data_IF_004320704791
#
_entry.id   IF_004320704791
#
_cell.length_a   1.000
_cell.length_b   1.000
_cell.length_c   1.000
_cell.angle_alpha   90.00
_cell.angle_beta   90.00
_cell.angle_gamma   90.00
#
_symmetry.space_group_name_H-M   'P 1'
#
loop_
_entity.id
_entity.type
_entity.pdbx_description
1 polymer ?
#
# COMPACT_ATOMS: atom_id res chain seq x y z
N UNK A 1 44.60 85.61 37.73
CA UNK A 1 46.44 85.71 37.46
C UNK A 1 46.68 84.36 37.12
N UNK A 2 47.16 84.28 35.96
CA UNK A 2 48.26 83.61 35.16
C UNK A 2 47.76 81.94 34.97
N UNK A 3 48.00 81.85 33.27
CA UNK A 3 48.35 81.60 32.15
C UNK A 3 48.92 79.98 32.40
N UNK A 4 48.32 79.24 31.47
CA UNK A 4 48.63 79.04 30.01
C UNK A 4 48.06 77.82 29.35
N UNK A 5 46.80 77.75 28.69
CA UNK A 5 47.56 76.82 26.94
C UNK A 5 48.33 75.52 27.14
N UNK A 6 47.97 74.19 26.50
CA UNK A 6 47.63 74.37 25.06
C UNK A 6 47.86 72.79 24.70
N UNK A 7 46.95 71.94 23.77
CA UNK A 7 47.65 71.21 23.02
C UNK A 7 48.16 69.71 23.15
N UNK A 8 46.83 69.01 22.75
CA UNK A 8 46.65 67.96 21.94
C UNK A 8 48.25 66.70 20.99
N UNK A 9 48.59 66.11 21.23
CA UNK A 9 49.62 65.08 20.30
C UNK A 9 48.52 63.29 20.71
N UNK A 10 47.87 62.89 19.85
CA UNK A 10 47.96 61.33 19.27
C UNK A 10 49.54 61.30 19.16
N UNK A 11 49.35 59.84 19.83
CA UNK A 11 50.18 58.43 18.94
C UNK A 11 49.93 57.03 19.70
N UNK A 12 49.71 56.65 18.83
CA UNK A 12 49.32 54.97 19.06
C UNK A 12 50.67 53.83 19.57
N UNK A 13 50.54 53.10 20.34
CA UNK A 13 51.52 52.25 20.61
C UNK A 13 51.11 51.51 21.84
N UNK A 14 50.02 50.08 21.81
CA UNK A 14 50.78 48.72 21.94
C UNK A 14 50.35 48.26 22.92
N UNK A 15 49.06 47.85 23.58
CA UNK A 15 49.05 46.74 24.75
C UNK A 15 48.58 45.66 24.35
N UNK A 16 49.89 44.74 24.45
CA UNK A 16 49.15 43.70 24.65
C UNK A 16 48.54 42.85 25.65
N UNK A 17 47.00 42.50 25.83
CA UNK A 17 46.66 41.67 26.41
C UNK A 17 45.88 40.19 26.32
N UNK A 18 46.83 38.98 26.21
CA UNK A 18 46.21 38.10 26.12
C UNK A 18 44.99 37.70 26.80
N UNK A 19 43.64 37.91 26.35
CA UNK A 19 42.85 37.56 26.30
C UNK A 19 43.00 35.43 26.30
N UNK A 20 43.20 35.02 27.01
CA UNK A 20 43.03 33.67 27.52
C UNK A 20 41.50 33.29 26.49
N UNK A 21 41.44 32.56 25.83
CA UNK A 21 40.45 31.86 25.10
C UNK A 21 39.82 31.01 25.97
N UNK A 22 38.26 31.60 25.83
CA UNK A 22 37.38 30.61 26.58
C UNK A 22 37.50 29.59 25.41
N UNK A 23 38.03 28.46 25.47
CA UNK A 23 37.80 27.12 24.72
C UNK A 23 36.25 26.59 24.85
N UNK A 24 35.52 27.70 23.94
CA UNK A 24 34.14 27.35 23.29
C UNK A 24 34.62 26.17 23.23
N UNK A 25 33.79 24.79 24.42
CA UNK A 25 33.55 23.60 23.72
C UNK A 25 33.04 23.84 22.50
N UNK A 26 33.63 23.23 21.24
CA UNK A 26 33.42 23.15 20.00
C UNK A 26 32.85 21.25 20.61
N UNK A 27 31.14 21.74 20.76
CA UNK A 27 30.59 20.27 21.13
C UNK A 27 31.07 19.93 19.08
N UNK A 28 32.15 18.86 18.95
CA UNK A 28 31.35 18.06 17.77
C UNK A 28 30.34 17.40 17.95
N UNK A 29 29.46 18.06 16.89
CA UNK A 29 27.99 17.70 16.66
C UNK A 29 28.65 16.84 15.63
N UNK A 30 28.31 15.90 15.72
CA UNK A 30 28.61 14.38 14.96
C UNK A 30 27.94 15.01 13.49
N UNK A 31 28.55 15.01 12.24
CA UNK A 31 27.71 16.06 11.20
C UNK A 31 27.30 14.83 10.73
N UNK A 32 26.65 13.78 11.72
CA UNK A 32 26.13 12.83 10.80
C UNK A 32 24.65 13.13 11.24
N UNK A 33 23.84 12.97 10.26
CA UNK A 33 22.28 13.39 10.16
C UNK A 33 21.08 13.05 11.26
N UNK A 34 20.39 14.15 12.18
CA UNK A 34 19.84 13.76 13.16
C UNK A 34 18.79 12.38 12.49
N UNK A 35 18.54 11.68 13.07
CA UNK A 35 17.41 10.62 13.16
C UNK A 35 15.70 11.28 12.65
N UNK A 36 15.66 12.35 13.04
CA UNK A 36 14.66 12.91 12.75
C UNK A 36 14.29 13.65 11.42
N UNK A 37 15.64 14.01 10.62
CA UNK A 37 15.48 14.49 9.51
C UNK A 37 15.46 12.97 8.40
N UNK A 38 15.87 11.93 8.72
CA UNK A 38 16.38 10.86 7.98
C UNK A 38 14.94 10.39 7.91
N UNK A 39 14.01 10.28 8.87
CA UNK A 39 12.26 9.95 8.76
C UNK A 39 11.70 11.02 7.83
N UNK A 40 11.76 11.66 8.16
CA UNK A 40 11.04 13.10 7.01
C UNK A 40 11.26 12.42 5.61
N UNK A 41 12.96 12.53 5.08
CA UNK A 41 13.11 12.00 3.81
C UNK A 41 12.75 10.16 3.52
N UNK A 42 12.11 9.45 4.96
CA UNK A 42 11.28 7.59 4.65
C UNK A 42 10.01 8.41 4.43
N UNK A 43 9.64 9.24 4.96
CA UNK A 43 8.16 9.90 5.12
C UNK A 43 8.21 9.76 3.33
N UNK A 44 8.89 11.29 3.01
CA UNK A 44 8.34 11.88 1.84
C UNK A 44 8.45 10.99 0.97
N UNK A 45 9.41 10.00 0.66
CA UNK A 45 9.53 9.14 -0.36
C UNK A 45 8.53 7.46 -0.42
N UNK A 46 7.79 7.56 1.16
CA UNK A 46 6.87 6.72 1.33
C UNK A 46 5.52 7.29 0.83
N UNK A 47 5.42 8.27 0.44
CA UNK A 47 4.18 9.04 0.38
C UNK A 47 4.26 9.43 -1.34
N UNK A 48 5.32 9.40 -2.25
CA UNK A 48 5.84 9.55 -3.17
C UNK A 48 5.53 8.50 -3.97
N UNK A 49 6.18 6.82 -3.68
CA UNK A 49 5.66 5.95 -3.89
C UNK A 49 3.97 5.52 -4.17
N UNK A 50 3.15 5.73 -2.78
CA UNK A 50 1.91 5.46 -3.07
C UNK A 50 1.37 6.46 -3.89
N UNK A 51 1.78 7.80 -3.65
CA UNK A 51 1.10 9.05 -5.58
C UNK A 51 1.51 7.72 -6.68
N UNK A 52 2.24 7.16 -7.06
CA UNK A 52 2.67 6.15 -8.08
C UNK A 52 3.90 6.31 -8.91
N UNK A 53 5.08 7.05 -8.04
CA UNK A 53 6.69 7.14 -8.01
C UNK A 53 6.99 5.66 -7.85
N UNK A 54 6.83 4.36 -8.54
CA UNK A 54 7.45 3.36 -8.16
C UNK A 54 8.82 3.19 -8.03
N UNK A 55 9.11 4.17 -8.76
CA UNK A 55 10.66 4.02 -9.18
C UNK A 55 11.40 4.60 -7.32
N UNK A 56 10.71 4.91 -6.67
CA UNK A 56 10.42 5.13 -5.65
C UNK A 56 10.71 4.07 -4.29
N UNK A 57 10.70 2.70 -5.01
CA UNK A 57 10.40 1.57 -3.96
C UNK A 57 12.37 1.09 -3.38
N UNK A 58 12.85 0.94 -4.49
CA UNK A 58 13.97 0.77 -3.40
C UNK A 58 14.81 1.87 -2.86
N UNK A 59 14.37 3.17 -3.44
CA UNK A 59 14.74 4.56 -2.51
C UNK A 59 14.04 4.12 -0.90
N UNK A 60 13.50 3.52 -0.85
CA UNK A 60 12.67 3.50 0.31
C UNK A 60 13.25 2.70 1.65
N UNK A 61 13.66 1.28 0.75
CA UNK A 61 14.55 0.18 1.08
C UNK A 61 15.83 0.41 1.92
N UNK A 62 16.17 1.44 1.09
CA UNK A 62 17.84 2.12 1.14
C UNK A 62 17.55 3.33 2.36
N UNK A 63 16.58 3.69 2.37
CA UNK A 63 16.65 4.83 3.88
C UNK A 63 16.18 4.18 4.94
N UNK A 64 15.21 3.04 4.43
CA UNK A 64 14.93 2.63 6.22
C UNK A 64 16.47 1.90 6.70
N UNK A 65 17.58 1.08 5.57
CA UNK A 65 18.43 0.71 5.87
C UNK A 65 19.59 1.54 6.70
N UNK A 66 19.64 2.84 6.35
CA UNK A 66 20.68 4.11 6.81
C UNK A 66 20.22 4.54 8.13
N UNK A 67 18.33 4.65 8.18
CA UNK A 67 17.97 4.94 9.66
C UNK A 67 18.00 4.09 10.81
N UNK A 68 18.25 2.89 10.04
CA UNK A 68 18.43 1.29 11.16
C UNK A 68 20.09 1.62 11.63
N UNK A 69 20.96 1.51 10.60
CA UNK A 69 22.23 2.13 10.72
C UNK A 69 22.54 3.08 12.08
N UNK A 70 21.77 4.15 11.36
CA UNK A 70 22.30 5.90 12.23
C UNK A 70 21.36 5.07 13.82
N UNK A 71 20.34 4.65 13.36
CA UNK A 71 20.02 4.65 15.27
C UNK A 71 20.61 3.24 15.90
N UNK A 72 21.57 2.96 15.68
CA UNK A 72 22.20 1.88 16.07
C UNK A 72 23.60 2.09 16.43
N UNK A 73 23.85 2.82 15.51
CA UNK A 73 25.60 3.67 15.76
C UNK A 73 25.49 5.40 17.04
N UNK A 74 24.26 5.66 16.62
CA UNK A 74 24.67 6.96 17.35
C UNK A 74 24.85 6.96 18.55
N UNK A 75 25.49 7.80 19.03
CA UNK A 75 25.41 8.21 20.82
C UNK A 75 24.57 8.50 21.58
N UNK A 76 23.82 7.72 22.00
CA UNK A 76 22.40 7.75 22.87
C UNK A 76 22.18 9.10 23.52
N UNK A 77 22.95 10.21 23.52
CA UNK A 77 22.38 11.66 24.05
C UNK A 77 21.79 12.25 23.03
N UNK A 78 21.47 11.76 22.00
CA UNK A 78 20.78 11.80 20.75
C UNK A 78 19.29 11.93 21.00
N UNK A 79 19.02 10.87 22.07
CA UNK A 79 17.55 10.87 21.86
C UNK A 79 17.00 11.28 23.35
N UNK A 80 17.95 12.81 23.97
CA UNK A 80 17.54 13.74 25.00
C UNK A 80 16.86 14.63 23.86
N UNK A 81 16.62 14.77 22.58
CA UNK A 81 16.14 15.17 21.62
C UNK A 81 14.64 14.52 21.63
N UNK A 82 13.53 14.84 22.18
CA UNK A 82 12.20 13.93 21.60
C UNK A 82 11.79 13.87 20.36
N UNK A 83 12.25 14.52 19.08
CA UNK A 83 11.90 14.16 17.71
C UNK A 83 12.88 13.02 17.23
N UNK A 84 14.28 12.41 18.26
CA UNK A 84 14.50 11.42 17.64
C UNK A 84 14.05 10.19 18.39
N UNK A 85 13.24 10.42 19.44
CA UNK A 85 12.47 9.47 20.34
C UNK A 85 11.65 9.23 19.35
N UNK A 86 10.44 9.98 19.13
CA UNK A 86 9.64 10.03 17.83
C UNK A 86 9.92 9.49 16.37
N UNK A 87 11.23 9.85 16.45
CA UNK A 87 11.69 8.90 14.93
C UNK A 87 12.22 7.89 14.46
N UNK A 88 12.48 7.44 15.68
CA UNK A 88 12.82 5.91 16.62
C UNK A 88 11.50 4.73 16.37
N UNK A 89 10.41 5.45 16.77
CA UNK A 89 9.08 4.79 17.08
C UNK A 89 8.52 5.19 16.15
N UNK A 90 8.40 5.75 14.96
CA UNK A 90 7.69 6.10 13.90
C UNK A 90 8.53 4.88 12.97
N UNK A 91 9.52 4.88 12.56
CA UNK A 91 10.77 3.80 12.20
C UNK A 91 10.18 2.49 12.51
N UNK A 92 9.99 2.23 13.67
CA UNK A 92 9.45 0.71 14.36
C UNK A 92 8.67 0.42 13.83
N UNK A 93 7.17 1.63 13.46
CA UNK A 93 5.84 1.35 13.51
C UNK A 93 5.71 1.44 11.92
N UNK A 94 7.33 1.74 11.05
CA UNK A 94 6.61 1.96 9.78
C UNK A 94 7.51 0.97 8.40
N UNK A 95 7.50 -0.37 8.81
CA UNK A 95 8.50 -1.12 8.34
C UNK A 95 9.76 -0.90 8.80
N UNK A 96 10.52 -0.54 9.92
CA UNK A 96 11.49 -0.43 10.32
C UNK A 96 12.13 -2.27 10.57
N UNK A 97 13.61 -2.18 11.22
CA UNK A 97 13.83 -3.28 11.61
C UNK A 97 13.51 -3.67 13.14
N UNK A 98 12.58 -4.59 13.44
CA UNK A 98 12.11 -5.08 14.90
C UNK A 98 13.54 -4.94 16.21
N UNK A 99 14.34 -5.61 15.25
CA UNK A 99 15.52 -5.42 16.78
C UNK A 99 16.08 -4.05 16.96
N UNK A 100 15.58 -3.23 16.68
CA UNK A 100 16.18 -1.76 16.34
C UNK A 100 15.42 -1.20 17.75
N UNK A 101 14.36 -1.11 17.36
CA UNK A 101 13.56 -0.86 18.78
C UNK A 101 14.40 -1.31 20.46
N UNK A 102 14.20 -2.67 20.55
CA UNK A 102 14.94 -3.52 21.33
C UNK A 102 16.34 -3.42 21.50
N UNK A 103 17.23 -2.56 20.89
CA UNK A 103 18.59 -2.64 21.02
C UNK A 103 18.58 -1.18 21.70
N UNK A 104 17.75 -0.12 21.37
CA UNK A 104 17.37 1.10 22.02
C UNK A 104 16.94 0.88 23.13
N UNK A 105 15.75 0.30 23.49
CA UNK A 105 15.34 0.47 24.92
C UNK A 105 16.25 -0.24 25.39
N UNK A 106 16.77 -1.15 25.37
CA UNK A 106 17.83 -2.04 26.67
C UNK A 106 19.24 -1.21 26.30
N UNK A 107 19.15 -0.26 25.76
CA UNK A 107 20.29 1.01 26.22
C UNK A 107 19.69 1.81 26.77
N UNK A 108 18.41 2.58 27.19
CA UNK A 108 18.14 3.54 27.36
C UNK A 108 17.93 4.31 29.15
N UNK A 109 19.19 4.72 29.70
CA UNK A 109 19.46 4.61 30.78
C UNK A 109 18.81 6.23 31.45
N UNK A 110 18.62 6.92 30.71
CA UNK A 110 18.10 7.86 31.10
C UNK A 110 16.47 7.92 31.05
N UNK A 111 15.93 7.35 30.74
CA UNK A 111 14.40 7.03 29.93
C UNK A 111 13.97 8.29 29.43
N UNK A 112 14.62 8.27 28.40
CA UNK A 112 14.01 8.84 27.17
C UNK A 112 12.76 8.18 26.65
N UNK A 113 12.87 7.16 26.51
CA UNK A 113 11.61 6.49 25.92
C UNK A 113 10.14 6.02 26.76
N UNK A 114 8.99 6.43 26.40
CA UNK A 114 7.99 5.79 27.41
C UNK A 114 8.23 4.31 26.96
N UNK A 115 7.83 3.52 28.22
CA UNK A 115 8.18 2.22 28.30
C UNK A 115 6.89 1.76 28.56
N UNK A 116 5.74 2.17 28.55
CA UNK A 116 4.77 1.58 27.87
C UNK A 116 4.67 1.92 26.85
N UNK A 117 4.90 2.34 26.07
CA UNK A 117 4.82 2.49 24.02
C UNK A 117 5.54 1.65 23.81
N UNK A 118 6.86 1.49 24.19
CA UNK A 118 8.34 1.07 23.66
C UNK A 118 7.56 -0.29 24.47
N UNK A 119 7.33 -0.96 25.30
CA UNK A 119 6.79 -2.10 25.47
C UNK A 119 5.30 -2.77 24.84
N UNK A 120 4.61 -1.87 24.25
CA UNK A 120 3.60 -2.15 23.64
C UNK A 120 4.10 -2.49 22.05
N UNK A 121 4.50 -1.58 21.44
CA UNK A 121 5.20 -1.88 20.18
C UNK A 121 5.96 -3.07 19.87
N UNK A 122 7.13 -3.12 20.83
CA UNK A 122 7.64 -4.60 21.15
C UNK A 122 7.23 -5.75 20.87
N UNK A 123 5.96 -5.79 21.79
CA UNK A 123 5.06 -6.62 21.95
C UNK A 123 4.22 -6.88 20.19
N UNK A 124 4.12 -6.18 19.79
CA UNK A 124 3.13 -5.62 18.26
C UNK A 124 4.06 -6.27 17.59
N UNK A 125 5.16 -6.23 16.84
CA UNK A 125 6.52 -6.19 16.29
C UNK A 125 6.59 -7.60 16.28
N UNK A 126 6.48 -8.41 18.02
CA UNK A 126 6.48 -10.10 17.94
C UNK A 126 5.72 -10.24 17.23
N UNK A 127 4.49 -10.14 16.88
CA UNK A 127 3.34 -11.11 16.46
C UNK A 127 2.62 -10.90 18.25
N UNK A 128 3.02 -10.38 18.99
CA UNK A 128 2.37 -10.40 20.60
C UNK A 128 1.04 -9.33 20.38
N UNK A 129 0.51 -8.79 19.43
CA UNK A 129 -0.20 -7.61 19.51
C UNK A 129 -1.46 -7.69 19.80
N UNK A 130 -2.29 -8.74 19.49
CA UNK A 130 -3.79 -9.26 19.96
C UNK A 130 -3.76 -9.00 21.56
N UNK A 131 -2.92 -9.61 21.94
CA UNK A 131 -2.84 -9.44 24.06
C UNK A 131 -2.73 -8.44 24.20
N UNK A 132 -2.40 -7.19 23.67
CA UNK A 132 -2.60 -6.07 24.29
C UNK A 132 -3.01 -4.97 23.81
N UNK A 133 -4.06 -5.27 22.79
CA UNK A 133 -4.71 -4.17 22.27
C UNK A 133 -5.90 -3.28 23.11
N UNK A 134 -5.94 -3.66 24.25
CA UNK A 134 -6.71 -2.64 24.90
C UNK A 134 -5.77 -1.69 25.33
N UNK A 135 -4.52 -1.57 25.62
CA UNK A 135 -3.53 -1.02 25.81
C UNK A 135 -2.83 -0.42 24.70
N UNK A 136 -2.77 -0.60 23.83
CA UNK A 136 -2.51 -0.01 22.69
C UNK A 136 -3.87 1.01 21.96
N UNK A 137 -5.02 0.44 22.67
CA UNK A 137 -6.20 1.26 21.91
C UNK A 137 -6.42 2.52 23.31
N UNK A 138 -6.20 2.32 24.07
CA UNK A 138 -5.76 3.76 25.04
C UNK A 138 -4.45 4.37 24.76
N UNK A 139 -3.31 3.90 24.29
CA UNK A 139 -2.20 4.40 23.72
C UNK A 139 -2.60 5.76 22.53
N UNK A 140 -3.47 4.72 21.43
CA UNK A 140 -3.90 5.57 20.38
C UNK A 140 -4.95 6.65 20.79
N UNK A 141 -5.85 6.84 21.96
CA UNK A 141 -5.65 8.08 22.32
C UNK A 141 -5.40 8.77 23.35
N UNK A 142 -4.29 8.50 24.06
CA UNK A 142 -3.02 9.46 24.69
C UNK A 142 -2.57 10.06 23.61
N UNK A 143 -2.33 9.58 22.82
CA UNK A 143 -1.00 10.15 21.88
C UNK A 143 -1.25 10.70 20.81
N UNK A 144 -2.82 10.61 20.88
CA UNK A 144 -3.59 11.41 19.41
C UNK A 144 -3.24 12.47 18.99
N UNK A 145 -2.71 13.31 19.57
CA UNK A 145 -2.26 14.66 19.23
C UNK A 145 -0.43 14.79 19.04
N UNK A 146 -0.16 14.20 19.40
CA UNK A 146 1.17 13.78 18.92
C UNK A 146 1.87 12.96 17.69
N UNK A 147 3.45 13.68 17.26
CA UNK A 147 3.97 12.88 15.94
C UNK A 147 3.24 11.06 16.04
N UNK A 148 3.82 11.03 16.85
CA UNK A 148 3.69 9.26 16.72
C UNK A 148 2.08 9.12 16.95
N UNK A 149 1.02 9.54 16.86
CA UNK A 149 -0.57 9.59 17.04
C UNK A 149 -0.78 8.41 16.04
N UNK A 150 -0.59 9.27 14.64
CA UNK A 150 -1.52 8.30 13.02
C UNK A 150 -0.84 6.91 13.22
N UNK A 151 0.68 6.49 13.98
CA UNK A 151 1.53 5.60 13.96
C UNK A 151 0.24 4.40 14.48
N UNK A 152 0.46 4.83 15.87
CA UNK A 152 -0.19 4.47 17.24
C UNK A 152 -1.73 3.79 16.94
N UNK A 153 -2.37 5.01 15.67
CA UNK A 153 -3.45 4.54 15.53
C UNK A 153 -3.99 2.97 14.34
N UNK A 154 -2.73 3.76 13.42
CA UNK A 154 -2.76 2.42 12.73
C UNK A 154 -2.39 1.38 13.08
N UNK A 155 -1.54 1.09 14.16
CA UNK A 155 -1.00 -0.43 14.62
C UNK A 155 -2.44 -0.71 15.76
N UNK A 156 -3.13 0.17 16.84
CA UNK A 156 -4.31 0.65 17.38
C UNK A 156 -5.33 -0.72 16.44
N UNK A 157 -6.05 0.12 15.28
CA UNK A 157 -6.78 -0.52 14.63
C UNK A 157 -5.96 -2.19 14.08
N UNK A 158 -4.71 -2.20 13.55
CA UNK A 158 -4.75 -3.67 13.07
C UNK A 158 -5.01 -4.75 14.40
N UNK A 159 -4.48 -4.37 15.29
CA UNK A 159 -4.41 -5.75 16.56
C UNK A 159 -6.05 -5.56 16.79
N UNK A 160 -6.62 -4.56 16.96
CA UNK A 160 -8.32 -4.34 17.04
C UNK A 160 -9.43 -5.28 16.32
N UNK A 161 -8.59 -5.42 14.61
CA UNK A 161 -9.78 -6.00 13.82
C UNK A 161 -9.67 -6.98 14.21
N UNK A 162 -8.94 -7.94 14.73
CA UNK A 162 -9.31 -9.27 15.13
C UNK A 162 -10.86 -9.67 15.79
N UNK A 163 -10.89 -8.49 16.99
CA UNK A 163 -11.63 -9.33 18.11
C UNK A 163 -12.67 -8.12 17.59
N UNK A 164 -12.98 -6.77 17.27
CA UNK A 164 -13.75 -5.89 17.11
C UNK A 164 -13.13 -5.04 15.65
N UNK A 165 -13.60 -5.36 14.68
CA UNK A 165 -13.66 -4.72 13.78
C UNK A 165 -14.38 -3.63 13.45
N UNK A 166 -15.70 -3.02 14.17
CA UNK A 166 -15.87 -2.05 13.80
C UNK A 166 -15.44 -0.68 14.89
N UNK A 167 -14.72 -1.48 16.07
CA UNK A 167 -13.85 -0.41 16.58
C UNK A 167 -12.68 -0.07 16.38
N UNK A 168 -12.06 -1.10 15.34
CA UNK A 168 -10.79 -0.60 14.40
C UNK A 168 -10.92 0.15 13.32
N UNK A 169 -12.34 0.65 13.07
CA UNK A 169 -12.59 1.55 11.92
C UNK A 169 -12.60 3.03 12.92
N UNK A 170 -12.80 2.98 14.18
CA UNK A 170 -12.47 4.28 14.82
C UNK A 170 -11.15 4.38 14.69
N UNK A 171 -9.99 3.82 14.77
CA UNK A 171 -8.59 4.05 15.26
C UNK A 171 -8.09 4.16 13.21
N UNK A 172 -8.44 3.17 12.29
CA UNK A 172 -8.30 3.96 10.97
C UNK A 172 -8.80 5.21 10.29
N UNK A 173 -10.09 5.31 11.13
CA UNK A 173 -10.26 7.01 10.87
C UNK A 173 -9.66 8.07 11.23
N UNK A 174 -9.37 7.34 12.48
CA UNK A 174 -8.25 8.54 13.52
C UNK A 174 -6.97 8.47 12.56
N UNK A 175 -6.36 7.93 12.23
CA UNK A 175 -5.17 7.63 11.48
C UNK A 175 -4.76 7.99 10.15
N UNK A 176 -6.68 8.23 8.86
CA UNK A 176 -6.32 8.97 7.99
C UNK A 176 -6.86 9.82 8.25
N UNK A 177 -7.32 10.54 9.18
CA UNK A 177 -7.94 12.08 9.45
C UNK A 177 -6.85 12.84 9.90
N UNK A 178 -5.85 12.63 10.81
CA UNK A 178 -4.47 12.96 11.19
C UNK A 178 -3.24 12.97 10.31
N UNK A 179 -3.23 12.08 9.03
CA UNK A 179 -2.07 11.87 8.22
C UNK A 179 -2.54 11.62 7.21
N UNK A 180 -3.43 13.00 6.47
CA UNK A 180 -3.66 13.10 5.13
C UNK A 180 -2.80 13.05 3.81
N UNK A 181 -2.65 12.66 3.20
CA UNK A 181 -1.49 12.27 2.09
C UNK A 181 -0.95 11.52 2.01
N UNK A 182 -0.75 10.54 3.08
CA UNK A 182 0.28 9.80 3.15
C UNK A 182 0.15 8.49 2.90
N UNK A 183 0.97 7.67 3.23
CA UNK A 183 0.98 6.21 3.26
C UNK A 183 -0.22 5.52 4.53
N UNK A 184 -0.24 6.45 5.84
CA UNK A 184 -0.64 6.05 6.71
C UNK A 184 -2.53 5.66 6.50
N UNK A 185 -3.07 7.12 5.62
CA UNK A 185 -4.12 7.46 4.91
C UNK A 185 -4.40 6.04 3.96
N UNK A 186 -3.25 5.93 2.97
CA UNK A 186 -3.54 4.75 2.15
C UNK A 186 -3.96 3.73 2.78
N UNK A 187 -2.84 3.29 3.54
CA UNK A 187 -3.38 1.72 4.68
C UNK A 187 -4.48 1.72 4.88
N UNK A 188 -4.78 3.28 5.73
CA UNK A 188 -6.00 2.86 6.69
C UNK A 188 -7.68 3.17 5.81
N UNK A 189 -7.14 3.67 4.65
CA UNK A 189 -8.70 3.97 4.22
C UNK A 189 -8.78 1.85 3.52
N UNK A 190 -7.56 1.54 2.55
CA UNK A 190 -7.92 0.06 2.53
C UNK A 190 -7.85 -0.68 3.12
N UNK A 191 -7.85 -0.80 4.82
CA UNK A 191 -7.94 -1.58 5.61
C UNK A 191 -9.64 -1.24 6.08
N UNK A 192 -9.92 0.11 5.96
CA UNK A 192 -11.28 0.17 6.42
C UNK A 192 -12.42 0.07 5.26
N UNK A 193 -12.05 -0.12 4.13
CA UNK A 193 -12.87 -0.37 2.70
C UNK A 193 -13.09 -2.21 3.55
N UNK A 194 -11.99 -2.65 3.53
CA UNK A 194 -12.31 -3.92 3.57
C UNK A 194 -13.07 -4.28 4.48
N UNK A 195 -12.63 -3.60 5.91
CA UNK A 195 -13.35 -4.03 7.32
C UNK A 195 -14.99 -3.46 7.06
N UNK A 196 -15.48 -2.65 6.62
CA UNK A 196 -17.04 -2.20 6.72
C UNK A 196 -17.44 -3.03 4.99
N UNK A 197 -16.92 -3.53 4.06
CA UNK A 197 -17.56 -4.40 2.93
C UNK A 197 -18.11 -5.80 4.14
N UNK A 198 -16.78 -6.06 4.70
CA UNK A 198 -17.39 -7.17 5.63
C UNK A 198 -18.44 -7.59 6.41
N UNK A 199 -18.29 -5.79 7.27
CA UNK A 199 -19.02 -5.84 8.04
C UNK A 199 -20.81 -5.31 7.60
N UNK A 200 -20.68 -5.20 5.93
CA UNK A 200 -22.02 -4.58 5.29
C UNK A 200 -22.35 -3.46 5.88
N UNK A 201 -20.98 -2.36 6.06
CA UNK A 201 -21.94 -1.48 6.50
C UNK A 201 -21.56 -0.22 5.23
N UNK A 202 -22.04 -0.54 3.99
CA UNK A 202 -22.80 0.31 2.94
C UNK A 202 -22.04 1.81 2.45
N UNK A 203 -22.69 2.51 3.48
CA UNK A 203 -22.55 4.09 3.79
C UNK A 203 -20.81 4.31 3.72
N UNK A 204 -20.37 3.65 4.68
CA UNK A 204 -18.96 3.71 4.94
C UNK A 204 -17.83 3.29 4.33
N UNK A 205 -18.14 1.81 3.94
CA UNK A 205 -17.37 1.19 2.34
C UNK A 205 -17.46 2.38 1.34
N UNK A 206 -18.27 3.04 0.59
CA UNK A 206 -18.69 4.21 -0.38
C UNK A 206 -17.67 5.32 0.52
N UNK A 207 -17.62 5.64 1.21
CA UNK A 207 -16.86 6.76 1.55
C UNK A 207 -15.35 6.48 1.67
N UNK A 208 -14.89 5.53 2.30
CA UNK A 208 -13.74 4.72 2.00
C UNK A 208 -13.07 4.55 0.93
N UNK A 209 -13.85 4.00 -0.45
CA UNK A 209 -13.65 3.52 -1.37
C UNK A 209 -13.47 5.04 -2.27
N UNK A 210 -14.25 6.10 -2.49
CA UNK A 210 -14.25 7.47 -3.47
C UNK A 210 -12.95 8.12 -2.24
N UNK A 211 -12.48 7.79 -0.90
CA UNK A 211 -11.79 8.45 -0.80
C UNK A 211 -10.10 7.73 -1.08
N UNK A 212 -10.27 6.88 -1.07
CA UNK A 212 -9.32 6.02 -1.78
C UNK A 212 -8.80 6.43 -3.50
N UNK A 213 -10.25 6.04 -4.15
CA UNK A 213 -9.86 6.71 -5.42
C UNK A 213 -9.66 8.24 -5.96
N UNK A 214 -9.89 8.93 -5.18
CA UNK A 214 -9.31 10.37 -5.17
C UNK A 214 -7.66 10.47 -5.18
N UNK A 215 -7.07 9.88 -4.55
CA UNK A 215 -6.00 10.12 -4.09
C UNK A 215 -4.76 8.65 -4.48
N UNK A 216 -5.31 7.54 -4.03
CA UNK A 216 -4.26 6.42 -4.35
C UNK A 216 -4.67 5.57 -5.62
N UNK A 217 -4.98 6.01 -6.66
CA UNK A 217 -4.92 5.26 -7.57
C UNK A 217 -3.82 4.79 -8.52
N UNK A 218 -2.95 5.46 -7.89
CA UNK A 218 -1.42 4.98 -8.50
C UNK A 218 -0.44 4.11 -7.71
N UNK A 219 -1.35 4.33 -5.78
CA UNK A 219 -0.60 3.15 -5.20
C UNK A 219 -0.29 2.48 -5.57
N UNK A 220 0.80 1.36 -5.27
CA UNK A 220 1.20 0.09 -5.29
C UNK A 220 0.49 -0.62 -5.15
N UNK A 221 -0.50 -0.89 -4.07
CA UNK A 221 -1.69 -1.39 -3.18
C UNK A 221 -3.03 -1.25 -4.62
N UNK A 222 -3.28 -0.11 -5.24
CA UNK A 222 -4.50 -0.09 -6.43
C UNK A 222 -5.19 -1.21 -6.59
N UNK A 223 -4.20 -2.34 -6.93
CA UNK A 223 -5.02 -3.87 -7.65
C UNK A 223 -5.50 -4.39 -6.60
N UNK A 224 -5.16 -4.13 -5.47
CA UNK A 224 -5.63 -4.67 -3.98
C UNK A 224 -7.32 -3.86 -3.65
N UNK A 225 -7.20 -2.33 -4.18
CA UNK A 225 -8.05 -1.96 -3.51
C UNK A 225 -9.22 -2.32 -5.12
N UNK A 226 -8.47 -2.15 -5.96
CA UNK A 226 -9.74 -2.38 -7.35
C UNK A 226 -10.34 -3.97 -7.14
N UNK A 227 -9.70 -5.03 -6.15
CA UNK A 227 -9.85 -6.15 -6.05
C UNK A 227 -10.93 -5.75 -5.11
N UNK A 228 -10.86 -5.59 -4.02
CA UNK A 228 -11.80 -5.02 -2.71
C UNK A 228 -13.02 -4.02 -3.38
N UNK A 229 -12.79 -3.13 -4.42
CA UNK A 229 -14.12 -2.61 -4.78
C UNK A 229 -14.96 -3.65 -5.70
N UNK A 230 -14.34 -4.58 -6.24
CA UNK A 230 -14.76 -5.11 -7.17
C UNK A 230 -16.11 -5.90 -6.03
N UNK A 231 -15.94 -6.69 -4.97
CA UNK A 231 -16.08 -7.43 -4.47
C UNK A 231 -17.20 -6.37 -3.91
N UNK A 232 -17.03 -5.45 -2.99
CA UNK A 232 -17.81 -4.77 -2.36
C UNK A 232 -19.20 -4.24 -3.21
N UNK A 233 -19.03 -3.90 -4.76
CA UNK A 233 -19.88 -3.82 -5.80
C UNK A 233 -20.79 -5.10 -6.26
N UNK A 234 -20.16 -6.22 -6.04
CA UNK A 234 -20.95 -7.36 -6.71
C UNK A 234 -21.68 -7.52 -5.12
N UNK A 235 -21.35 -7.71 -4.03
CA UNK A 235 -22.14 -8.01 -2.77
C UNK A 235 -23.14 -7.17 -2.10
N UNK A 236 -23.04 -5.85 -2.76
CA UNK A 236 -24.40 -5.33 -1.88
C UNK A 236 -24.99 -4.27 -3.40
N UNK A 237 -24.85 -5.37 -4.10
CA UNK A 237 -25.34 -4.22 -5.49
C UNK A 237 -26.68 -4.04 -5.29
N UNK A 238 -27.65 -4.91 -4.46
CA UNK A 238 -29.33 -4.10 -3.78
C UNK A 238 -29.44 -3.13 -3.39
N UNK A 239 -28.20 -2.63 -2.84
CA UNK A 239 -28.51 -1.12 -1.88
C UNK A 239 -27.52 0.17 -2.62
N UNK A 240 -26.04 -0.26 -3.76
CA UNK A 240 -25.54 0.23 -3.99
C UNK A 240 -26.31 0.85 -5.13
N UNK A 241 -25.94 2.16 -5.40
CA UNK A 241 -26.72 2.61 -6.87
C UNK A 241 -25.89 2.79 -7.93
N UNK A 242 -25.97 2.90 -9.33
CA UNK A 242 -24.91 3.03 -10.46
C UNK A 242 -24.06 4.29 -9.77
N UNK A 243 -25.03 5.49 -9.75
CA UNK A 243 -24.12 6.35 -9.07
C UNK A 243 -23.35 6.37 -7.94
N UNK A 244 -23.31 5.80 -7.15
CA UNK A 244 -22.28 5.40 -6.56
C UNK A 244 -21.11 4.77 -7.11
N UNK A 245 -20.97 3.93 -7.85
CA UNK A 245 -20.24 3.43 -8.32
C UNK A 245 -19.54 3.99 -9.64
N UNK A 246 -20.08 4.88 -9.95
CA UNK A 246 -19.28 6.07 -10.70
C UNK A 246 -18.87 7.13 -10.23
N UNK A 247 -19.28 7.59 -9.05
CA UNK A 247 -18.58 8.42 -8.00
C UNK A 247 -17.19 8.10 -7.65
N UNK A 248 -17.14 6.55 -7.81
CA UNK A 248 -15.58 5.74 -7.36
C UNK A 248 -15.06 5.68 -8.70
N UNK A 249 -15.33 5.33 -9.36
CA UNK A 249 -14.74 5.18 -11.24
C UNK A 249 -14.97 6.11 -11.38
N UNK A 250 -15.42 7.02 -11.19
CA UNK A 250 -15.12 8.51 -12.09
C UNK A 250 -13.90 9.32 -11.70
N UNK A 251 -13.12 9.20 -11.06
CA UNK A 251 -11.71 9.46 -10.78
C UNK A 251 -10.43 8.89 -11.37
N UNK A 252 -10.94 7.68 -12.52
CA UNK A 252 -10.04 6.77 -13.17
C UNK A 252 -10.41 7.73 -14.53
N UNK A 253 -9.01 7.22 -15.19
CA UNK A 253 -8.99 7.33 -16.51
C UNK A 253 -9.91 6.45 -17.55
N UNK A 254 -9.69 6.38 -18.48
CA UNK A 254 -10.84 5.06 -19.14
C UNK A 254 -10.35 4.15 -19.48
N UNK A 255 -8.70 3.63 -19.27
CA UNK A 255 -8.56 2.34 -19.51
C UNK A 255 -8.67 1.57 -18.49
N UNK A 256 -8.66 2.23 -16.88
CA UNK A 256 -8.39 1.47 -15.62
C UNK A 256 -10.39 1.82 -15.45
N UNK A 257 -11.09 2.62 -15.80
CA UNK A 257 -12.56 2.36 -15.42
C UNK A 257 -12.91 1.26 -16.38
N UNK A 258 -12.85 1.10 -17.17
CA UNK A 258 -12.92 0.13 -18.41
C UNK A 258 -12.64 -1.39 -17.75
N UNK A 259 -11.07 -1.26 -17.20
CA UNK A 259 -10.72 -2.67 -16.47
C UNK A 259 -11.98 -3.40 -15.24
N UNK A 260 -11.79 -2.01 -15.09
CA UNK A 260 -12.65 -2.32 -12.89
C UNK A 260 -13.85 -2.60 -13.71
N UNK A 261 -14.96 -2.00 -14.52
CA UNK A 261 -16.16 -2.25 -14.66
C UNK A 261 -16.23 -3.90 -15.60
N UNK A 262 -15.06 -4.10 -16.25
CA UNK A 262 -14.88 -5.27 -16.84
C UNK A 262 -14.99 -6.82 -15.73
N UNK A 263 -14.28 -6.36 -14.91
CA UNK A 263 -14.00 -7.21 -13.42
C UNK A 263 -15.70 -7.41 -12.57
N UNK A 264 -16.14 -6.12 -12.39
CA UNK A 264 -17.43 -6.02 -11.80
C UNK A 264 -18.14 -6.73 -12.92
N UNK A 265 -18.25 -6.32 -14.45
CA UNK A 265 -19.46 -7.50 -15.16
C UNK A 265 -19.08 -8.94 -15.05
N UNK A 266 -17.82 -9.18 -14.93
CA UNK A 266 -17.30 -10.72 -14.85
C UNK A 266 -17.89 -11.31 -13.35
N UNK A 267 -17.55 -11.01 -12.66
CA UNK A 267 -17.93 -11.76 -11.45
C UNK A 267 -19.48 -11.50 -10.94
N UNK A 268 -19.92 -10.44 -11.46
CA UNK A 268 -21.60 -9.98 -11.30
C UNK A 268 -21.93 -11.43 -12.05
N UNK A 269 -21.71 -11.71 -13.49
CA UNK A 269 -22.18 -12.41 -14.61
C UNK A 269 -21.77 -13.80 -13.64
N UNK A 270 -21.00 -14.31 -13.28
CA UNK A 270 -20.88 -16.01 -12.19
C UNK A 270 -21.13 -15.85 -11.08
N UNK A 271 -21.80 -14.41 -10.46
CA UNK A 271 -22.51 -14.43 -9.30
C UNK A 271 -24.27 -14.33 -9.25
N UNK A 272 -24.57 -14.50 -10.79
CA UNK A 272 -25.73 -14.92 -11.67
C UNK A 272 -26.44 -12.93 -11.64
N UNK A 273 -25.44 -12.25 -11.26
CA UNK A 273 -26.34 -10.86 -10.37
C UNK A 273 -26.29 -9.99 -12.12
N UNK A 274 -27.81 -10.51 -12.80
CA UNK A 274 -28.50 -9.75 -14.14
C UNK A 274 -27.74 -8.43 -14.76
N UNK A 275 -28.79 -7.85 -13.45
CA UNK A 275 -28.80 -6.44 -14.14
C UNK A 275 -27.42 -5.64 -13.24
N UNK A 276 -27.06 -5.87 -12.69
CA UNK A 276 -24.96 -5.72 -12.23
C UNK A 276 -24.78 -5.99 -13.62
N UNK A 277 -24.62 -7.36 -13.77
CA UNK A 277 -23.19 -7.47 -14.99
C UNK A 277 -24.03 -6.77 -16.38
N UNK A 278 -24.75 -7.03 -16.71
CA UNK A 278 -25.22 -6.02 -17.83
C UNK A 278 -25.00 -4.29 -17.86
N UNK A 279 -25.49 -3.82 -16.78
CA UNK A 279 -24.66 -2.60 -16.83
C UNK A 279 -23.21 -2.56 -16.72
N UNK A 280 -22.26 -2.86 -15.95
CA UNK A 280 -21.61 -2.66 -16.25
C UNK A 280 -20.52 -3.54 -17.25
N UNK A 281 -21.24 -4.59 -18.21
CA UNK A 281 -20.79 -4.62 -19.49
C UNK A 281 -21.16 -3.30 -20.44
N UNK A 282 -21.89 -2.91 -20.41
CA UNK A 282 -22.65 -1.69 -20.95
C UNK A 282 -21.35 -0.85 -21.10
N UNK A 283 -21.29 -0.27 -19.37
CA UNK A 283 -20.30 0.84 -18.99
C UNK A 283 -18.96 0.36 -19.22
N UNK A 284 -18.11 -0.96 -19.41
CA UNK A 284 -17.04 -1.14 -20.60
C UNK A 284 -16.89 -1.27 -21.52
N UNK A 285 -18.38 -1.45 -22.62
CA UNK A 285 -18.30 -1.26 -23.86
C UNK A 285 -18.05 -0.03 -24.25
N UNK A 286 -18.45 0.94 -23.82
CA UNK A 286 -18.81 2.32 -24.10
C UNK A 286 -17.25 3.02 -24.24
N UNK A 287 -17.04 2.58 -22.84
CA UNK A 287 -14.82 2.86 -22.69
C UNK A 287 -14.31 1.98 -23.64
N UNK A 288 -14.77 0.70 -24.33
CA UNK A 288 -13.99 0.52 -25.60
C UNK A 288 -13.43 1.39 -26.52
N UNK A 289 -12.54 1.28 -26.95
CA UNK A 289 -12.19 1.26 -28.25
C UNK A 289 -12.52 1.23 -29.63
N UNK A 290 -12.60 1.97 -30.26
CA UNK A 290 -12.86 1.60 -31.96
C UNK A 290 -12.62 0.44 -32.75
N UNK A 291 -11.24 -0.06 -32.35
CA UNK A 291 -10.48 -1.42 -32.75
C UNK A 291 -11.41 -2.25 -32.61
N UNK A 292 -11.08 -3.39 -33.86
CA UNK A 292 -12.08 -4.40 -33.91
C UNK A 292 -11.82 -5.28 -32.46
N UNK A 293 -12.73 -5.73 -32.06
CA UNK A 293 -12.72 -6.71 -30.67
C UNK A 293 -12.62 -6.09 -29.62
N UNK A 294 -12.39 -4.45 -29.69
CA UNK A 294 -11.71 -3.60 -28.53
C UNK A 294 -13.06 -4.03 -27.30
N UNK A 295 -14.04 -4.56 -27.47
CA UNK A 295 -15.67 -4.79 -26.80
C UNK A 295 -16.09 -6.08 -26.55
N UNK A 296 -14.95 -7.30 -27.19
CA UNK A 296 -15.57 -8.75 -26.85
C UNK A 296 -15.27 -9.26 -25.65
N UNK A 297 -14.49 -8.67 -24.83
CA UNK A 297 -15.08 -9.37 -23.36
C UNK A 297 -16.03 -8.66 -22.71
N UNK A 298 -16.67 -7.28 -22.66
CA UNK A 298 -17.80 -6.88 -22.54
C UNK A 298 -18.88 -7.19 -23.18
N UNK A 299 -18.70 -7.69 -24.40
CA UNK A 299 -19.97 -8.95 -25.34
C UNK A 299 -20.04 -9.94 -24.50
N UNK A 300 -18.82 -10.44 -24.22
CA UNK A 300 -19.29 -11.96 -23.15
C UNK A 300 -19.68 -11.77 -21.62
N UNK A 301 -19.09 -11.00 -21.39
CA UNK A 301 -19.86 -10.87 -19.80
C UNK A 301 -21.50 -10.66 -20.06
N UNK A 302 -21.79 -9.73 -20.60
CA UNK A 302 -23.07 -9.28 -20.74
C UNK A 302 -23.83 -10.30 -21.32
N UNK A 303 -23.53 -11.19 -22.07
CA UNK A 303 -24.07 -12.23 -22.59
C UNK A 303 -24.34 -13.65 -22.03
N UNK A 304 -23.38 -13.72 -21.41
CA UNK A 304 -23.49 -14.46 -19.82
C UNK A 304 -24.22 -15.13 -19.30
N UNK A 305 -25.45 -13.29 -18.87
CA UNK A 305 -26.36 -13.42 -17.29
C UNK A 305 -27.86 -13.54 -18.47
N UNK A 306 -27.63 -14.11 -19.81
CA UNK A 306 -28.96 -14.00 -20.88
C UNK A 306 -29.14 -15.43 -20.83
N UNK A 307 -28.11 -16.85 -20.81
CA UNK A 307 -27.59 -17.49 -21.26
C UNK A 307 -28.91 -18.78 -20.50
N UNK A 308 -29.18 -18.64 -19.07
CA UNK A 308 -30.10 -18.87 -18.56
C UNK A 308 -31.60 -18.20 -18.75
N UNK A 309 -31.79 -17.78 -19.88
CA UNK A 309 -33.12 -17.03 -19.68
C UNK A 309 -33.90 -17.07 -21.26
N UNK A 310 -35.11 -16.94 -21.20
CA UNK A 310 -36.01 -17.04 -22.04
C UNK A 310 -35.08 -16.86 -23.78
N UNK A 311 -34.28 -15.72 -23.75
CA UNK A 311 -32.88 -14.98 -24.58
C UNK A 311 -31.77 -16.30 -24.68
N UNK A 312 -31.45 -17.27 -24.77
CA UNK A 312 -31.31 -17.93 -25.01
C UNK A 312 -30.59 -18.35 -26.05
N UNK A 313 -31.23 -18.18 -27.40
CA UNK A 313 -30.95 -18.25 -28.79
C UNK A 313 -29.95 -17.14 -28.90
N UNK A 314 -30.45 -15.85 -28.73
CA UNK A 314 -29.93 -14.48 -28.79
C UNK A 314 -28.45 -14.72 -28.20
N UNK A 315 -28.72 -15.07 -26.69
CA UNK A 315 -27.08 -14.92 -25.83
C UNK A 315 -26.28 -16.02 -26.76
N UNK A 316 -26.45 -16.94 -27.04
CA UNK A 316 -25.36 -17.97 -27.77
C UNK A 316 -24.91 -17.40 -29.26
N UNK A 317 -25.69 -16.86 -30.03
CA UNK A 317 -25.53 -15.61 -31.22
C UNK A 317 -24.40 -14.76 -30.93
N UNK A 318 -24.58 -14.44 -29.84
CA UNK A 318 -23.84 -12.67 -28.98
C UNK A 318 -22.94 -13.59 -29.45
N UNK A 319 -22.53 -14.80 -28.07
CA UNK A 319 -21.40 -15.65 -27.54
C UNK A 319 -20.26 -16.22 -28.87
N UNK A 320 -21.33 -16.35 -29.69
CA UNK A 320 -20.45 -17.19 -30.95
C UNK A 320 -19.75 -15.88 -31.62
N UNK A 321 -20.23 -14.82 -31.66
CA UNK A 321 -19.30 -13.30 -32.29
C UNK A 321 -18.45 -13.33 -31.67
N UNK A 322 -17.86 -13.11 -30.30
CA UNK A 322 -16.49 -12.99 -29.63
C UNK A 322 -15.72 -14.30 -30.37
N UNK A 323 -14.28 -13.23 -30.94
CA UNK A 323 -13.35 -13.98 -31.46
C UNK A 323 -12.89 -14.87 -30.54
N UNK A 324 -12.63 -16.34 -30.23
CA UNK A 324 -11.75 -16.77 -29.20
C UNK A 324 -10.50 -16.67 -28.75
N UNK A 325 -9.65 -16.30 -29.74
CA UNK A 325 -7.92 -15.87 -30.05
C UNK A 325 -8.20 -14.74 -29.26
N UNK A 326 -9.01 -13.72 -29.11
CA UNK A 326 -9.25 -11.94 -28.01
C UNK A 326 -9.42 -12.86 -26.79
N UNK A 327 -9.85 -14.22 -25.94
CA UNK A 327 -9.94 -14.63 -25.00
C UNK A 327 -8.89 -15.30 -24.26
N UNK A 328 -8.96 -14.82 -23.25
CA UNK A 328 -7.95 -15.87 -21.61
C UNK A 328 -8.38 -16.98 -21.72
N UNK A 329 -8.09 -17.91 -21.32
CA UNK A 329 -8.08 -19.24 -21.11
C UNK A 329 -9.20 -19.84 -19.92
N UNK A 330 -9.34 -18.52 -18.89
CA UNK A 330 -10.14 -18.20 -18.29
C UNK A 330 -11.54 -17.77 -18.75
N UNK A 331 -11.45 -17.19 -19.77
CA UNK A 331 -12.79 -16.63 -20.50
C UNK A 331 -13.45 -17.37 -21.48
N UNK A 332 -12.12 -18.40 -22.00
CA UNK A 332 -12.91 -19.30 -22.75
C UNK A 332 -13.57 -20.84 -22.05
N UNK A 333 -12.68 -21.00 -21.11
CA UNK A 333 -13.53 -21.89 -19.77
C UNK A 333 -15.45 -21.22 -19.49
N UNK A 334 -15.40 -19.86 -19.07
CA UNK A 334 -16.47 -19.36 -18.73
C UNK A 334 -17.23 -19.45 -20.03
N UNK A 335 -17.34 -19.40 -21.37
CA UNK A 335 -18.04 -19.34 -22.35
C UNK A 335 -17.96 -20.91 -22.95
N UNK A 336 -17.54 -21.72 -22.62
CA UNK A 336 -17.55 -23.17 -22.58
C UNK A 336 -18.67 -23.79 -21.72
N UNK A 337 -18.96 -23.15 -20.54
CA UNK A 337 -19.34 -23.36 -19.47
C UNK A 337 -21.01 -22.84 -19.63
N UNK A 338 -21.48 -21.19 -20.14
CA UNK A 338 -22.43 -20.92 -20.94
C UNK A 338 -23.03 -21.85 -21.95
N UNK A 339 -22.57 -22.36 -23.17
CA UNK A 339 -22.72 -22.91 -24.35
C UNK A 339 -23.21 -24.22 -23.49
N UNK A 340 -22.44 -24.91 -22.75
CA UNK A 340 -22.96 -26.27 -22.23
C UNK A 340 -24.61 -25.84 -21.33
N UNK A 341 -24.47 -24.80 -20.52
CA UNK A 341 -26.01 -24.52 -19.56
C UNK A 341 -26.62 -24.07 -21.06
N UNK A 342 -26.62 -23.84 -22.07
CA UNK A 342 -27.34 -23.08 -22.86
C UNK A 342 -28.01 -24.92 -23.73
N UNK A 343 -26.91 -25.03 -23.84
CA UNK A 343 -27.78 -26.93 -24.24
C UNK A 343 -28.84 -27.41 -23.75
N UNK A 344 -28.26 -27.76 -22.18
CA UNK A 344 -29.27 -27.80 -20.85
C UNK A 344 -30.54 -26.90 -20.88
N UNK A 345 -30.48 -25.68 -21.23
CA UNK A 345 -31.81 -25.03 -21.18
C UNK A 345 -32.45 -25.22 -22.55
N UNK A 346 -32.26 -25.95 -23.48
CA UNK A 346 -32.67 -25.82 -24.29
C UNK A 346 -33.46 -27.54 -24.76
N UNK A 347 -33.03 -28.18 -23.80
CA UNK A 347 -32.72 -29.67 -23.81
C UNK A 347 -34.68 -29.78 -23.52
N UNK A 348 -34.88 -30.54 -24.33
CA UNK A 348 -36.84 -30.84 -24.36
C UNK A 348 -37.01 -31.55 -23.07
N UNK A 349 -37.50 -31.30 -22.65
CA UNK A 349 -38.19 -32.50 -20.60
C UNK A 349 -38.35 -33.75 -21.30
N UNK A 350 -37.09 -34.56 -20.91
CA UNK A 350 -37.66 -36.26 -20.79
C UNK A 350 -38.68 -36.41 -19.95
N UNK A 351 -40.05 -37.39 -20.55
CA UNK A 351 -40.68 -37.72 -19.68
C UNK A 351 -40.21 -38.23 -18.53
N UNK A 352 -40.77 -38.07 -16.99
CA UNK A 352 -40.26 -38.47 -16.09
C UNK A 352 -40.23 -39.70 -16.11
N UNK A 353 -39.55 -40.60 -16.02
CA UNK A 353 -38.87 -41.77 -15.94
C UNK A 353 -39.13 -42.04 -14.82
N UNK A 354 -40.23 -42.79 -13.75
CA UNK A 354 -40.06 -42.68 -12.68
C UNK A 354 -38.65 -43.71 -12.25
N UNK A 355 -37.57 -43.25 -12.10
CA UNK A 355 -36.78 -43.85 -11.35
C UNK A 355 -36.94 -44.40 -10.02
N UNK A 356 -36.42 -45.48 -9.90
CA UNK A 356 -36.72 -46.49 -8.70
C UNK A 356 -35.67 -46.14 -7.83
N UNK A 357 -35.47 -46.16 -6.71
CA UNK A 357 -34.55 -45.24 -5.43
C UNK A 357 -33.64 -45.93 -5.96
N UNK A 358 -32.27 -45.38 -6.10
CA UNK A 358 -31.09 -46.15 -5.56
C UNK A 358 -31.04 -45.97 -4.34
N UNK A 359 -30.25 -47.43 -3.65
CA UNK A 359 -30.40 -47.33 -2.59
C UNK A 359 -28.80 -46.72 -2.36
N UNK A 360 -29.21 -45.77 -1.11
CA UNK A 360 -28.02 -45.13 -0.14
C UNK A 360 -27.04 -45.74 -0.03
N UNK A 361 -26.14 -45.65 -0.37
CA UNK A 361 -24.68 -46.44 -0.21
C UNK A 361 -23.93 -45.22 0.21
N UNK A 362 -23.58 -45.15 1.41
CA UNK A 362 -23.04 -44.26 2.25
C UNK A 362 -21.54 -44.37 1.97
N UNK A 363 -21.32 -43.23 1.71
CA UNK A 363 -19.72 -42.02 1.69
C UNK A 363 -19.49 -41.80 2.71
N UNK A 364 -18.69 -42.65 3.54
CA UNK A 364 -18.09 -42.01 4.68
C UNK A 364 -17.24 -40.62 4.21
N UNK A 365 -17.54 -39.56 4.79
CA UNK A 365 -17.06 -38.26 4.92
C UNK A 365 -15.90 -38.36 6.53
N UNK A 366 -14.78 -38.65 6.28
CA UNK A 366 -13.42 -38.42 7.15
C UNK A 366 -12.97 -37.49 7.26
N UNK A 367 -13.83 -36.82 8.45
CA UNK A 367 -14.00 -35.33 9.07
C UNK A 367 -12.17 -35.51 10.27
N UNK A 368 -11.37 -35.19 9.18
CA UNK A 368 -10.02 -34.98 9.51
C UNK A 368 -10.35 -32.94 9.88
N UNK A 369 -10.74 -32.79 11.33
CA UNK A 369 -10.35 -31.59 11.76
C UNK A 369 -8.99 -31.10 11.70
N UNK A 370 -8.60 -30.50 11.18
CA UNK A 370 -7.45 -29.68 11.03
C UNK A 370 -7.55 -28.27 11.67
N UNK A 371 -6.65 -28.11 12.83
CA UNK A 371 -6.37 -26.35 13.07
C UNK A 371 -6.84 -25.27 12.22
N UNK A 372 -7.31 -24.46 12.44
CA UNK A 372 -7.00 -23.04 11.78
C UNK A 372 -6.03 -22.59 11.37
N UNK A 373 -5.49 -22.79 10.50
CA UNK A 373 -4.27 -22.19 9.95
C UNK A 373 -4.27 -20.35 10.05
N UNK A 374 -3.29 -20.36 11.01
CA UNK A 374 -3.05 -18.39 11.18
C UNK A 374 -3.39 -17.96 9.60
N UNK A 375 -3.90 -16.56 9.77
CA UNK A 375 -4.23 -15.53 8.36
C UNK A 375 -2.77 -15.37 8.79
N UNK A 376 -2.36 -14.87 7.29
CA UNK A 376 -0.54 -14.35 6.92
C UNK A 376 -0.64 -13.20 6.65
N UNK A 377 -2.54 -12.29 6.88
CA UNK A 377 -2.28 -11.25 6.86
C UNK A 377 -1.89 -10.24 7.93
N UNK A 378 -1.10 -10.70 9.19
CA UNK A 378 -0.66 -9.82 10.01
C UNK A 378 0.90 -9.31 9.71
N UNK A 379 1.27 -9.51 8.68
CA UNK A 379 2.65 -9.11 8.14
C UNK A 379 2.10 -7.54 8.16
N UNK A 380 3.39 -6.15 8.33
CA UNK A 380 3.44 -5.31 8.60
C UNK A 380 2.92 -4.44 7.88
N UNK A 381 2.33 -3.08 8.27
CA UNK A 381 1.92 -2.33 7.48
C UNK A 381 2.35 -1.92 6.10
N UNK A 382 3.97 -1.58 6.05
CA UNK A 382 4.80 -1.08 5.33
C UNK A 382 5.89 -2.38 4.29
N UNK A 383 5.23 -3.33 4.25
CA UNK A 383 5.93 -4.58 3.95
C UNK A 383 5.64 -4.44 2.45
N UNK A 384 6.61 -4.73 1.46
CA UNK A 384 6.15 -4.62 -0.13
C UNK A 384 5.53 -5.90 -0.59
N UNK A 385 4.64 -6.35 -1.22
CA UNK A 385 4.52 -7.12 -2.63
C UNK A 385 5.32 -7.78 -2.60
N UNK A 386 5.82 -9.42 -2.51
CA UNK A 386 6.56 -10.59 -3.12
C UNK A 386 6.54 -10.62 -4.54
N UNK A 387 7.35 -10.67 -5.09
CA UNK A 387 7.72 -11.03 -6.43
C UNK A 387 7.31 -12.36 -6.58
N UNK A 388 6.09 -12.71 -7.34
CA UNK A 388 5.70 -13.90 -8.17
C UNK A 388 6.64 -14.95 -9.10
N UNK A 389 7.26 -15.82 -8.09
CA UNK A 389 8.30 -16.52 -8.73
C UNK A 389 8.36 -17.18 -9.90
N UNK A 390 8.89 -15.89 -10.96
CA UNK A 390 9.52 -16.59 -12.30
C UNK A 390 9.84 -17.64 -12.16
N UNK A 391 9.24 -18.92 -13.00
CA UNK A 391 9.67 -20.36 -13.02
C UNK A 391 11.23 -20.05 -13.77
N UNK A 392 12.05 -20.85 -13.14
CA UNK A 392 13.57 -21.28 -13.61
C UNK A 392 13.68 -21.99 -14.93
N UNK A 393 13.74 -21.65 -16.01
CA UNK A 393 13.97 -22.11 -17.11
C UNK A 393 15.42 -22.24 -17.15
N UNK A 394 15.98 -23.23 -17.00
CA UNK A 394 17.37 -23.82 -17.07
C UNK A 394 18.16 -22.96 -18.31
N UNK A 395 19.05 -22.50 -17.96
CA UNK A 395 20.27 -21.54 -18.86
C UNK A 395 21.80 -22.80 -18.77
N UNK A 396 21.65 -23.76 -19.75
CA UNK A 396 22.57 -24.55 -20.02
C UNK A 396 23.94 -23.45 -20.64
N UNK A 397 24.84 -24.16 -19.83
CA UNK A 397 26.38 -23.55 -19.57
C UNK A 397 27.28 -23.30 -21.55
N UNK A 398 28.17 -22.17 -21.93
CA UNK A 398 29.01 -22.46 -22.28
C UNK A 398 30.17 -22.19 -21.83
N UNK A 399 31.21 -22.63 -22.34
CA UNK A 399 32.68 -22.99 -21.76
C UNK A 399 33.42 -21.60 -21.97
N UNK A 400 34.56 -20.97 -21.31
CA UNK A 400 35.25 -20.25 -21.33
C UNK A 400 35.86 -20.04 -22.63
N UNK A 401 36.05 -18.96 -22.87
CA UNK A 401 37.45 -18.78 -24.18
C UNK A 401 37.77 -17.11 -23.78
N UNK A 402 39.00 -17.09 -23.68
CA UNK A 402 39.74 -15.70 -24.02
C UNK A 402 39.98 -13.97 -23.80
N UNK A 403 40.09 -13.46 -22.78
CA UNK A 403 40.82 -12.18 -22.67
C UNK A 403 41.13 -11.42 -24.00
N UNK A 404 40.24 -10.77 -24.81
CA UNK A 404 40.40 -9.25 -25.81
C UNK A 404 39.83 -8.56 -25.58
N UNK A 405 40.92 -7.74 -25.30
CA UNK A 405 40.66 -6.16 -24.78
C UNK A 405 40.32 -5.06 -26.28
N UNK A 406 39.45 -4.35 -25.76
CA UNK A 406 39.07 -3.78 -27.14
C UNK A 406 38.30 -2.40 -26.72
N UNK A 407 38.36 -1.58 -27.51
CA UNK A 407 38.30 -0.12 -26.46
C UNK A 407 37.26 1.07 -26.03
N UNK A 408 37.59 1.90 -25.52
CA UNK A 408 35.90 2.88 -25.58
C UNK A 408 35.27 3.40 -26.38
N UNK A 409 33.48 2.66 -26.39
CA UNK A 409 33.39 3.36 -27.22
C UNK A 409 31.88 3.39 -26.11
N UNK A 410 31.41 5.08 -26.22
CA UNK A 410 30.66 5.60 -25.27
C UNK A 410 29.18 5.20 -25.34
N UNK A 411 28.77 4.13 -25.09
CA UNK A 411 27.42 2.93 -25.34
C UNK A 411 26.39 4.26 -24.57
N UNK A 412 25.44 4.88 -26.01
CA UNK A 412 24.18 5.51 -25.48
C UNK A 412 23.69 4.97 -24.45
N UNK A 413 23.55 5.04 -23.16
CA UNK A 413 23.14 4.44 -22.17
C UNK A 413 21.24 4.67 -22.50
N UNK A 414 20.65 3.22 -22.66
CA UNK A 414 19.08 3.23 -22.76
C UNK A 414 18.63 4.39 -22.14
N UNK A 415 17.66 5.18 -23.38
CA UNK A 415 16.67 5.81 -22.75
C UNK A 415 15.46 5.91 -21.27
N UNK A 416 15.51 4.74 -21.00
CA UNK A 416 14.65 4.04 -19.80
C UNK A 416 15.69 4.45 -18.53
N UNK A 417 16.99 3.75 -18.48
CA UNK A 417 18.39 3.87 -17.76
C UNK A 417 18.45 5.32 -17.05
N UNK A 418 18.04 6.07 -18.43
CA UNK A 418 18.59 7.59 -18.31
C UNK A 418 17.71 8.33 -17.10
N UNK A 419 16.69 7.95 -18.08
CA UNK A 419 15.51 8.46 -16.73
C UNK A 419 15.35 7.66 -15.33
N UNK A 420 15.88 6.66 -15.67
CA UNK A 420 15.61 6.31 -14.18
C UNK A 420 16.75 6.67 -13.47
N UNK A 421 17.99 6.95 -13.68
CA UNK A 421 19.38 7.42 -13.02
C UNK A 421 18.69 8.72 -12.96
N UNK A 422 18.46 9.79 -13.95
CA UNK A 422 18.14 11.08 -13.31
C UNK A 422 16.83 10.85 -12.45
N UNK A 423 15.74 10.62 -12.55
CA UNK A 423 14.77 10.36 -11.33
C UNK A 423 15.07 10.05 -10.17
N UNK A 424 16.30 9.13 -10.21
CA UNK A 424 16.92 9.19 -8.67
C UNK A 424 17.71 9.90 -8.21
N UNK A 425 18.44 10.85 -9.43
CA UNK A 425 19.07 11.81 -8.90
C UNK A 425 18.26 13.08 -8.48
N UNK A 426 17.21 13.26 -9.04
CA UNK A 426 16.20 14.40 -8.65
C UNK A 426 15.93 13.91 -7.37
N UNK A 427 15.63 12.96 -6.94
CA UNK A 427 15.42 12.79 -5.75
C UNK A 427 16.19 13.10 -4.71
N UNK A 428 17.64 12.60 -5.10
CA UNK A 428 18.34 12.55 -3.99
C UNK A 428 18.64 14.28 -3.76
N UNK A 429 18.54 15.02 -4.84
CA UNK A 429 18.69 16.27 -4.97
C UNK A 429 17.44 16.94 -4.00
N UNK A 430 15.71 16.33 -4.01
CA UNK A 430 15.27 17.03 -3.62
C UNK A 430 15.05 16.55 -1.68
N UNK A 431 15.77 14.93 -1.62
CA UNK A 431 16.52 15.01 -0.27
C UNK A 431 17.73 16.09 -0.16
N UNK A 432 18.14 16.14 -0.88
CA UNK A 432 19.34 17.33 -0.01
C UNK A 432 19.09 18.31 0.30
N UNK A 433 17.73 18.79 -0.30
CA UNK A 433 17.44 20.12 -0.34
C UNK A 433 15.86 19.96 0.80
N UNK A 434 15.89 19.22 1.55
CA UNK A 434 15.16 18.76 2.56
C UNK A 434 15.83 19.03 3.78
N UNK A 435 17.10 18.41 3.38
CA UNK A 435 17.84 18.17 4.84
C UNK A 435 18.94 19.61 4.81
N UNK A 436 19.15 20.08 3.60
CA UNK A 436 19.36 21.51 4.04
C UNK A 436 18.42 23.24 4.47
N UNK A 437 17.59 22.84 3.89
CA UNK A 437 16.39 24.01 4.30
C UNK A 437 16.57 24.12 5.69
N UNK A 438 16.87 23.15 6.66
CA UNK A 438 16.56 23.53 8.25
C UNK A 438 17.86 23.22 9.22
N UNK A 439 19.13 23.87 8.09
CA UNK A 439 20.19 24.84 9.24
C UNK A 439 19.40 25.66 10.13
N UNK A 440 20.31 25.60 11.48
CA UNK A 440 19.75 26.38 12.52
C UNK A 440 18.61 27.63 11.91
#
# INVERSE_FOLDING_TARGET
MLIRRLTLRLLLSGLTVLSVGSLGYAQSTDEAIEPYRMLRSLQFVQDTVVRGDHSAADMQRFVLNTIDERLRTADPKIFQDPRNVDAALIYAMSGGNPATLEFLVARDIEGNFDNRVSDALRKYLSGKGTLIGKTLGDMAVEYRNDKIGPYLALVAGNVTLTRDPAGALKFYDWARLTAPGTIVEEAALRRSLAVAVDAKIVEKASLYANGYARRFLYSPYASQFADLFVRFVVEHYEVLKPTDIEATLGYMDADRRREVYLRIAREAAIAGRKQLATMAAEQAKLLSGTEEGADALAKLYGSLVRVPTENVDDAMAALMQVPEDMLSPRDRALRRAAETIAKEVLRKPEPAQRSQTPSAEAVSTDNSAQPAVSDPDLQDPFAQPVPTPVAQTELAQPAASAVATLPAEQTEIDPELRSFVDSGRSKLDAIDDLLQKEGP
#
